data_IF_746219286787
#
_entry.id   IF_746219286787
#
_cell.length_a   1.000
_cell.length_b   1.000
_cell.length_c   1.000
_cell.angle_alpha   90.00
_cell.angle_beta   90.00
_cell.angle_gamma   90.00
#
_symmetry.space_group_name_H-M   'P 1'
#
loop_
_entity.id
_entity.type
_entity.pdbx_description
1 polymer ?
#
# COMPACT_ATOMS: atom_id res chain seq x y z
N UNK A 1 1.80 -57.19 50.97
CA UNK A 1 2.16 -57.64 49.66
C UNK A 1 1.23 -57.19 48.40
N UNK A 2 1.66 -56.84 47.16
CA UNK A 2 1.04 -56.57 46.07
C UNK A 2 0.34 -57.57 45.39
N UNK A 3 -0.87 -57.30 45.28
CA UNK A 3 -1.94 -57.55 44.69
C UNK A 3 -1.74 -58.36 43.61
N UNK A 4 -1.71 -59.28 42.89
CA UNK A 4 -1.50 -60.32 41.81
C UNK A 4 -2.90 -60.75 41.28
N UNK A 5 -3.45 -59.90 40.19
CA UNK A 5 -4.45 -60.19 39.44
C UNK A 5 -4.11 -61.23 38.74
N UNK A 6 -5.00 -62.00 38.27
CA UNK A 6 -4.53 -63.24 37.33
C UNK A 6 -4.60 -63.01 35.90
N UNK A 7 -3.96 -63.18 35.10
CA UNK A 7 -3.55 -62.84 33.28
C UNK A 7 -3.09 -61.60 33.06
N UNK A 8 -2.49 -60.71 33.98
CA UNK A 8 -1.53 -59.88 33.94
C UNK A 8 -0.21 -60.16 33.68
N UNK A 9 0.53 -59.70 33.09
CA UNK A 9 2.22 -59.89 32.88
C UNK A 9 2.73 -59.11 33.83
N UNK A 10 3.88 -59.23 34.90
CA UNK A 10 4.60 -58.85 35.46
C UNK A 10 5.46 -57.86 35.27
N UNK A 11 5.32 -56.97 36.02
CA UNK A 11 5.79 -55.40 34.94
C UNK A 11 7.76 -55.48 35.35
N UNK A 12 7.75 -56.48 35.90
CA UNK A 12 9.70 -57.15 36.24
C UNK A 12 9.54 -58.30 34.80
N UNK A 13 8.91 -58.90 33.94
CA UNK A 13 9.02 -59.68 32.65
C UNK A 13 9.86 -58.78 31.65
N UNK A 14 10.75 -59.51 31.31
CA UNK A 14 11.36 -59.27 30.04
C UNK A 14 10.72 -58.82 29.12
N UNK A 15 9.74 -59.48 28.60
CA UNK A 15 9.02 -59.33 27.34
C UNK A 15 8.19 -57.73 27.35
N UNK A 16 8.00 -57.34 28.62
CA UNK A 16 7.61 -56.37 29.19
C UNK A 16 8.78 -54.53 28.98
N UNK A 17 9.02 -53.92 27.32
CA UNK A 17 9.17 -53.07 27.35
C UNK A 17 9.45 -51.94 29.03
N UNK A 18 10.61 -51.86 29.91
CA UNK A 18 10.50 -51.03 31.09
C UNK A 18 9.87 -49.55 30.15
N UNK A 19 9.11 -48.92 30.88
CA UNK A 19 8.75 -47.66 30.72
C UNK A 19 10.07 -46.93 31.20
N UNK A 20 10.52 -46.32 30.21
CA UNK A 20 11.80 -45.05 30.58
C UNK A 20 11.48 -44.10 31.57
N UNK A 21 11.88 -43.58 32.29
CA UNK A 21 11.50 -42.99 33.29
C UNK A 21 10.71 -41.38 32.42
N UNK A 22 9.39 -41.14 33.07
CA UNK A 22 8.37 -40.12 32.42
C UNK A 22 9.13 -39.32 32.56
N UNK A 23 9.29 -38.54 31.29
CA UNK A 23 9.29 -37.11 31.10
C UNK A 23 8.68 -35.92 31.70
N UNK A 24 9.99 -35.29 32.19
CA UNK A 24 9.81 -34.47 33.43
C UNK A 24 8.29 -33.34 32.82
N UNK A 25 7.79 -33.14 33.79
CA UNK A 25 6.01 -32.11 33.52
C UNK A 25 5.98 -30.92 32.91
N UNK A 26 7.47 -30.54 33.11
CA UNK A 26 7.69 -29.31 31.89
C UNK A 26 7.81 -29.42 30.53
N UNK A 27 7.88 -30.39 30.38
CA UNK A 27 8.73 -31.04 28.39
C UNK A 27 7.27 -31.06 27.83
N UNK A 28 6.06 -31.19 28.13
CA UNK A 28 4.72 -31.13 27.77
C UNK A 28 4.50 -30.01 27.09
N UNK A 29 4.70 -28.89 28.15
CA UNK A 29 4.10 -27.47 27.91
C UNK A 29 5.45 -27.01 26.80
N UNK A 30 6.29 -27.42 27.12
CA UNK A 30 7.69 -26.95 25.76
C UNK A 30 7.54 -27.21 24.74
N UNK A 31 6.66 -28.93 25.09
CA UNK A 31 7.18 -29.36 23.08
C UNK A 31 5.62 -28.56 22.82
N UNK A 32 4.55 -28.50 23.45
CA UNK A 32 3.59 -27.59 22.98
C UNK A 32 3.59 -26.26 22.48
N UNK A 33 4.68 -25.25 23.15
CA UNK A 33 4.94 -24.34 22.59
C UNK A 33 5.84 -24.39 21.61
N UNK A 34 6.78 -25.00 21.25
CA UNK A 34 7.39 -25.57 20.19
C UNK A 34 6.53 -26.03 18.57
N UNK A 35 5.81 -26.96 19.05
CA UNK A 35 4.88 -26.94 18.18
C UNK A 35 4.22 -25.96 17.69
N UNK A 36 3.40 -24.80 18.67
CA UNK A 36 2.88 -23.44 18.19
C UNK A 36 3.09 -22.96 17.73
N UNK A 37 4.32 -22.38 18.04
CA UNK A 37 5.94 -21.66 17.10
C UNK A 37 5.76 -22.27 15.49
N UNK A 38 5.94 -23.41 15.16
CA UNK A 38 6.64 -23.84 14.13
C UNK A 38 5.10 -23.75 13.00
N UNK A 39 3.65 -24.45 13.90
CA UNK A 39 2.42 -23.95 13.15
C UNK A 39 2.67 -22.52 13.28
N UNK A 40 2.51 -21.78 13.73
CA UNK A 40 2.45 -19.68 13.40
C UNK A 40 3.27 -19.94 12.45
N UNK A 41 4.13 -20.04 12.20
CA UNK A 41 5.50 -19.51 11.53
C UNK A 41 5.17 -20.27 10.02
N UNK A 42 4.59 -21.84 9.54
CA UNK A 42 4.15 -22.49 8.92
C UNK A 42 2.91 -21.50 8.16
N UNK A 43 1.74 -21.00 8.89
CA UNK A 43 1.12 -20.12 8.74
C UNK A 43 1.04 -18.80 7.73
N UNK A 44 2.37 -18.37 8.40
CA UNK A 44 2.71 -17.04 8.10
C UNK A 44 3.60 -17.25 7.11
N UNK A 45 4.33 -18.55 6.61
CA UNK A 45 5.13 -19.26 5.38
C UNK A 45 3.68 -19.01 4.25
N UNK A 46 3.02 -19.70 4.43
CA UNK A 46 1.56 -20.14 3.59
C UNK A 46 0.56 -18.90 2.85
N UNK A 47 0.65 -18.06 4.29
CA UNK A 47 0.22 -16.44 3.72
C UNK A 47 0.79 -15.73 2.80
N UNK A 48 2.53 -15.79 3.41
CA UNK A 48 2.83 -14.75 2.71
C UNK A 48 3.05 -15.56 1.00
N UNK A 49 3.21 -16.51 1.04
CA UNK A 49 3.54 -17.57 -0.74
C UNK A 49 2.02 -16.76 -1.28
N UNK A 50 0.99 -17.25 -0.54
CA UNK A 50 -0.49 -17.12 -0.96
C UNK A 50 -1.00 -15.36 -1.50
N UNK A 51 0.25 -14.46 -0.76
CA UNK A 51 -0.51 -13.00 -1.53
C UNK A 51 0.45 -13.00 -2.33
N UNK A 52 1.69 -13.72 -2.48
CA UNK A 52 2.47 -13.17 -3.84
C UNK A 52 2.40 -13.56 -5.00
N UNK A 53 1.22 -14.74 -4.96
CA UNK A 53 1.27 -15.41 -6.24
C UNK A 53 0.32 -15.07 -7.55
N UNK A 54 -0.26 -13.84 -7.27
CA UNK A 54 -0.96 -12.79 -8.42
C UNK A 54 -0.11 -12.39 -8.36
N UNK A 55 0.83 -11.44 -7.70
CA UNK A 55 1.81 -10.48 -8.20
C UNK A 55 3.00 -11.33 -9.55
N UNK A 56 3.38 -12.34 -8.86
CA UNK A 56 4.26 -13.39 -9.45
C UNK A 56 3.70 -13.78 -10.69
N UNK A 57 2.50 -14.17 -10.72
CA UNK A 57 1.53 -14.48 -12.16
C UNK A 57 1.55 -13.36 -12.96
N UNK A 58 1.62 -12.37 -12.42
CA UNK A 58 1.43 -11.21 -13.27
C UNK A 58 2.85 -11.04 -13.80
N UNK A 59 3.56 -10.90 -13.07
CA UNK A 59 5.22 -10.65 -13.84
C UNK A 59 5.42 -11.78 -14.73
N UNK A 60 5.27 -13.13 -14.74
CA UNK A 60 5.94 -14.24 -15.24
C UNK A 60 4.77 -13.72 -16.65
N UNK A 61 3.66 -13.08 -16.85
CA UNK A 61 2.65 -12.97 -18.08
C UNK A 61 3.67 -11.47 -18.53
N UNK A 62 3.81 -10.71 -17.93
CA UNK A 62 4.76 -9.84 -18.82
C UNK A 62 6.05 -9.45 -19.67
N UNK A 63 6.37 -10.57 -18.75
CA UNK A 63 7.82 -11.35 -18.79
C UNK A 63 7.76 -11.67 -20.11
N UNK A 64 7.14 -12.77 -20.24
CA UNK A 64 6.31 -13.10 -21.47
C UNK A 64 6.31 -12.26 -22.89
N UNK A 65 5.81 -11.10 -22.40
CA UNK A 65 5.01 -10.34 -23.71
C UNK A 65 6.36 -9.75 -23.93
N UNK A 66 7.58 -9.71 -23.02
CA UNK A 66 8.87 -8.29 -23.82
C UNK A 66 9.41 -9.55 -24.07
N UNK A 67 9.34 -10.55 -23.69
CA UNK A 67 10.48 -11.45 -24.28
C UNK A 67 9.85 -12.34 -26.07
N UNK A 68 8.32 -11.80 -26.16
CA UNK A 68 7.82 -11.90 -27.18
C UNK A 68 7.74 -10.58 -28.25
N UNK A 69 8.42 -9.48 -27.50
CA UNK A 69 8.93 -7.86 -28.38
C UNK A 69 7.63 -7.49 -28.83
N UNK A 70 6.46 -7.41 -27.64
CA UNK A 70 4.82 -6.87 -28.22
C UNK A 70 5.78 -5.18 -27.49
N UNK A 71 6.22 -5.44 -26.27
CA UNK A 71 6.55 -4.18 -25.40
C UNK A 71 8.38 -3.97 -24.74
N UNK A 72 8.87 -3.19 -24.77
CA UNK A 72 9.59 -3.07 -24.10
C UNK A 72 10.25 -2.39 -23.08
N UNK A 73 10.40 -3.28 -21.85
CA UNK A 73 10.60 -2.23 -20.24
C UNK A 73 10.53 -3.50 -19.68
N UNK A 74 11.05 -3.56 -18.28
CA UNK A 74 11.78 -4.14 -17.10
C UNK A 74 10.11 -4.12 -15.96
N UNK A 75 9.97 -5.32 -15.54
CA UNK A 75 9.08 -6.05 -14.94
C UNK A 75 10.18 -6.53 -13.16
N UNK A 76 10.10 -5.76 -12.02
CA UNK A 76 10.69 -6.37 -10.60
C UNK A 76 9.73 -6.66 -10.06
N UNK A 77 9.62 -7.18 -9.12
CA UNK A 77 8.72 -7.22 -7.82
C UNK A 77 9.87 -6.47 -6.88
N UNK A 78 9.41 -5.43 -6.21
CA UNK A 78 9.70 -5.08 -4.93
C UNK A 78 9.10 -5.45 -3.61
N UNK A 79 9.36 -5.54 -2.21
CA UNK A 79 8.26 -5.58 -1.14
C UNK A 79 7.68 -5.23 -1.10
N UNK A 80 7.58 -4.13 -1.39
CA UNK A 80 5.95 -3.37 -1.69
C UNK A 80 4.86 -3.28 -2.57
N UNK A 81 5.42 -4.07 -3.70
CA UNK A 81 4.86 -4.65 -4.75
C UNK A 81 5.11 -4.86 -6.29
N UNK A 82 4.42 -4.86 -7.34
CA UNK A 82 4.83 -5.18 -8.72
C UNK A 82 5.16 -3.81 -9.30
N UNK A 83 6.67 -3.54 -9.88
CA UNK A 83 6.88 -2.48 -10.82
C UNK A 83 7.13 -2.75 -11.97
N UNK A 84 6.45 -2.19 -12.98
CA UNK A 84 6.07 -2.47 -14.72
C UNK A 84 6.88 -1.21 -15.10
N UNK A 85 8.07 -0.76 -15.54
CA UNK A 85 9.14 0.10 -15.91
C UNK A 85 9.00 0.15 -17.71
N UNK A 86 7.87 1.31 -18.06
CA UNK A 86 7.54 1.47 -19.37
C UNK A 86 8.76 2.87 -20.02
N UNK A 87 9.90 2.39 -20.77
CA UNK A 87 11.34 2.86 -20.70
C UNK A 87 10.88 3.47 -22.44
N UNK A 88 11.10 4.82 -22.79
CA UNK A 88 11.48 5.35 -24.14
C UNK A 88 12.39 5.31 -25.00
N UNK A 89 12.25 4.46 -26.16
CA UNK A 89 13.49 4.39 -26.88
C UNK A 89 13.66 4.55 -28.26
N UNK A 90 14.60 5.26 -28.93
CA UNK A 90 14.77 5.79 -30.82
C UNK A 90 13.74 5.32 -31.22
N UNK A 91 12.99 4.29 -31.53
CA UNK A 91 11.83 3.92 -32.06
C UNK A 91 10.61 3.80 -31.76
N UNK A 92 10.12 4.14 -30.44
CA UNK A 92 9.24 4.30 -29.86
C UNK A 92 8.74 5.43 -28.57
N UNK A 93 8.08 6.71 -29.35
CA UNK A 93 8.28 8.19 -28.67
C UNK A 93 6.93 7.75 -27.67
N UNK A 94 6.85 8.25 -26.53
CA UNK A 94 5.36 7.79 -25.59
C UNK A 94 5.00 8.86 -25.81
N UNK A 95 5.22 10.25 -25.31
CA UNK A 95 5.04 11.44 -25.29
C UNK A 95 5.75 12.36 -26.65
N UNK A 96 4.76 13.64 -26.84
CA UNK A 96 5.55 14.58 -27.73
C UNK A 96 6.50 15.32 -26.87
N UNK A 97 7.44 15.86 -27.36
CA UNK A 97 8.17 16.69 -26.32
C UNK A 97 7.45 18.02 -25.69
N UNK A 98 7.57 17.92 -24.55
CA UNK A 98 6.91 19.42 -23.98
C UNK A 98 5.41 19.32 -24.04
N UNK A 99 5.00 17.91 -24.27
CA UNK A 99 3.55 17.36 -24.23
C UNK A 99 3.23 16.42 -23.35
N UNK A 100 1.79 16.45 -22.96
CA UNK A 100 1.21 15.20 -21.62
C UNK A 100 0.48 14.57 -22.89
N UNK A 101 0.14 14.26 -24.05
CA UNK A 101 -0.81 13.70 -24.87
C UNK A 101 0.23 12.36 -24.85
N UNK A 102 -0.72 11.20 -25.29
CA UNK A 102 0.32 9.87 -25.73
C UNK A 102 0.37 9.67 -26.87
N UNK A 103 1.06 9.03 -27.39
CA UNK A 103 1.26 8.79 -28.72
C UNK A 103 0.56 7.51 -28.85
N UNK A 104 0.34 7.35 -30.41
CA UNK A 104 -0.50 6.05 -30.75
C UNK A 104 0.29 4.24 -30.45
N UNK A 105 1.85 4.67 -30.65
CA UNK A 105 2.70 3.86 -30.05
C UNK A 105 2.52 3.32 -28.34
N UNK A 106 2.44 4.31 -27.47
CA UNK A 106 1.98 4.37 -25.82
C UNK A 106 0.62 3.88 -25.56
N UNK A 107 -0.13 4.28 -26.59
CA UNK A 107 -1.83 3.72 -26.61
C UNK A 107 -1.79 2.01 -26.79
N UNK A 108 -0.69 1.58 -27.88
CA UNK A 108 -0.34 0.47 -28.28
C UNK A 108 0.34 -0.85 -27.13
N UNK A 109 1.32 0.23 -26.54
CA UNK A 109 2.03 -0.65 -25.82
C UNK A 109 1.07 -0.92 -24.12
N UNK A 110 0.53 0.44 -23.90
CA UNK A 110 -0.45 0.17 -22.72
C UNK A 110 -2.00 -1.28 -23.25
N UNK A 111 -2.13 -1.27 -24.15
CA UNK A 111 -2.98 -2.55 -24.59
C UNK A 111 -2.06 -3.74 -24.21
N UNK A 112 -1.16 -4.38 -24.29
CA UNK A 112 -0.65 -4.88 -23.78
C UNK A 112 -0.54 -5.22 -21.92
N UNK A 113 -0.59 -4.10 -21.57
CA UNK A 113 -0.50 -4.20 -19.97
C UNK A 113 -1.91 -4.21 -19.52
N UNK A 114 -2.91 -3.52 -20.15
CA UNK A 114 -4.05 -3.35 -19.24
C UNK A 114 -4.77 -4.60 -19.07
N UNK A 115 -4.65 -5.78 -19.85
CA UNK A 115 -5.49 -6.98 -19.41
C UNK A 115 -5.04 -7.79 -17.61
N UNK A 116 -3.41 -7.24 -17.90
CA UNK A 116 -2.95 -7.55 -16.54
C UNK A 116 -3.36 -6.50 -15.70
N UNK A 117 -2.84 -5.17 -15.73
CA UNK A 117 -3.04 -4.45 -15.05
C UNK A 117 -4.72 -4.63 -14.68
N UNK A 118 -6.07 -4.56 -15.24
CA UNK A 118 -7.30 -4.38 -14.67
C UNK A 118 -7.50 -5.67 -13.71
N UNK A 119 -6.71 -6.81 -14.06
CA UNK A 119 -7.46 -7.98 -13.18
C UNK A 119 -6.32 -7.87 -11.63
N UNK A 120 -5.72 -6.94 -12.07
CA UNK A 120 -4.91 -6.59 -10.40
C UNK A 120 -5.94 -5.46 -9.83
N UNK A 121 -6.39 -4.57 -10.27
CA UNK A 121 -7.05 -3.32 -10.09
C UNK A 121 -8.24 -3.69 -9.26
N UNK A 122 -9.16 -4.67 -9.57
CA UNK A 122 -9.65 -5.36 -8.53
C UNK A 122 -9.59 -5.47 -6.80
N UNK A 123 -8.03 -5.85 -6.78
CA UNK A 123 -7.86 -6.18 -5.34
C UNK A 123 -6.60 -4.87 -4.87
N UNK A 124 -5.47 -4.91 -5.40
CA UNK A 124 -4.75 -3.89 -5.50
C UNK A 124 -4.76 -2.35 -5.70
N UNK A 125 -3.87 -1.66 -5.27
CA UNK A 125 -3.69 -0.39 -5.68
C UNK A 125 -3.44 0.14 -6.48
N UNK A 126 -3.26 0.80 -7.91
CA UNK A 126 -2.25 0.72 -8.94
C UNK A 126 -1.74 2.89 -8.87
N UNK A 127 -0.42 2.44 -8.64
CA UNK A 127 0.23 4.00 -8.83
C UNK A 127 0.49 4.13 -10.58
N UNK A 128 0.30 5.16 -10.92
CA UNK A 128 1.34 5.80 -12.24
C UNK A 128 2.32 6.65 -11.95
N UNK A 129 3.44 6.43 -12.04
CA UNK A 129 4.90 7.65 -11.82
C UNK A 129 4.96 7.84 -13.55
N UNK A 130 4.60 9.20 -13.34
CA UNK A 130 6.03 9.80 -14.33
C UNK A 130 6.93 10.51 -14.32
N UNK A 131 8.21 10.16 -15.03
CA UNK A 131 9.25 10.59 -14.71
C UNK A 131 9.79 11.34 -16.33
N UNK A 132 10.92 12.37 -15.73
CA UNK A 132 11.21 12.95 -16.88
C UNK A 132 12.95 13.00 -17.19
N UNK A 133 13.84 13.45 -18.09
CA UNK A 133 14.79 14.10 -18.10
C UNK A 133 14.94 15.44 -16.96
N UNK A 134 16.22 15.70 -17.33
CA UNK A 134 17.06 17.08 -16.69
C UNK A 134 16.71 18.45 -17.84
N UNK A 135 16.16 17.72 -18.70
CA UNK A 135 15.87 19.38 -20.04
C UNK A 135 15.02 20.15 -19.31
N UNK A 136 15.44 20.76 -18.78
CA UNK A 136 14.39 22.29 -18.49
C UNK A 136 13.42 22.59 -19.84
N UNK A 137 12.34 22.52 -19.13
CA UNK A 137 10.28 22.74 -19.63
C UNK A 137 10.13 24.29 -18.96
N UNK A 138 9.76 25.11 -19.99
CA UNK A 138 8.82 26.49 -19.63
C UNK A 138 8.07 26.21 -21.29
N UNK A 139 7.38 25.57 -20.67
CA UNK A 139 5.56 25.51 -22.08
C UNK A 139 4.82 26.46 -21.30
N UNK A 140 3.91 27.10 -22.09
CA UNK A 140 2.78 27.67 -21.61
C UNK A 140 2.19 27.38 -21.05
N UNK A 141 1.81 25.54 -20.92
CA UNK A 141 1.19 24.85 -20.49
C UNK A 141 1.75 23.96 -19.16
N UNK A 142 2.76 23.79 -18.75
CA UNK A 142 3.40 23.35 -18.13
C UNK A 142 4.55 23.85 -17.53
N UNK A 143 4.68 24.75 -16.64
CA UNK A 143 5.98 25.79 -15.94
C UNK A 143 7.29 25.02 -15.45
N UNK A 144 7.47 24.01 -15.11
CA UNK A 144 8.65 23.01 -15.23
C UNK A 144 8.28 21.36 -15.53
N UNK A 145 9.05 20.43 -15.02
CA UNK A 145 9.27 19.08 -15.40
C UNK A 145 8.23 18.77 -14.54
N UNK A 146 8.31 19.08 -13.12
CA UNK A 146 7.50 18.70 -12.34
C UNK A 146 6.26 18.53 -12.62
N UNK A 147 5.39 19.45 -13.17
CA UNK A 147 3.91 19.29 -13.46
C UNK A 147 4.27 18.76 -15.00
N UNK A 148 4.31 18.50 -15.89
CA UNK A 148 4.61 17.76 -17.27
C UNK A 148 4.73 16.35 -16.30
N UNK A 149 5.74 15.85 -15.77
CA UNK A 149 5.48 14.70 -15.17
C UNK A 149 4.19 14.16 -14.53
N UNK A 150 3.40 15.25 -13.33
CA UNK A 150 2.38 14.90 -13.00
C UNK A 150 1.03 14.60 -13.98
N UNK A 151 1.25 15.48 -15.11
CA UNK A 151 0.34 15.29 -15.99
C UNK A 151 0.51 14.24 -16.99
N UNK A 152 1.60 13.95 -17.55
CA UNK A 152 1.88 12.33 -18.22
C UNK A 152 1.48 11.41 -17.66
N UNK A 153 1.52 11.61 -16.25
CA UNK A 153 0.87 9.93 -15.44
C UNK A 153 -0.63 10.50 -15.01
N UNK A 154 -1.21 11.63 -15.02
CA UNK A 154 -2.68 11.85 -14.97
C UNK A 154 -3.49 11.63 -16.33
N UNK A 155 -2.68 11.22 -17.73
CA UNK A 155 -3.34 11.44 -19.21
C UNK A 155 -3.25 9.75 -19.01
N UNK A 156 -2.08 9.08 -18.72
CA UNK A 156 -2.08 7.32 -18.62
C UNK A 156 -3.44 6.91 -18.01
N UNK A 157 -3.82 7.39 -16.75
CA UNK A 157 -4.56 7.20 -15.39
C UNK A 157 -5.96 7.23 -16.09
N UNK A 158 -5.91 8.55 -16.73
CA UNK A 158 -7.50 8.83 -17.37
C UNK A 158 -8.00 7.56 -18.41
N UNK A 159 -6.55 7.56 -19.40
CA UNK A 159 -6.91 6.44 -20.48
C UNK A 159 -7.03 5.12 -20.00
N UNK A 160 -6.59 4.78 -18.79
CA UNK A 160 -6.78 3.25 -18.05
C UNK A 160 -8.14 3.15 -17.94
N UNK A 161 -8.73 4.41 -17.06
CA UNK A 161 -9.84 4.94 -16.23
C UNK A 161 -11.70 4.60 -17.65
N UNK A 162 -10.96 4.78 -18.99
CA UNK A 162 -11.55 4.90 -19.98
C UNK A 162 -12.27 3.66 -20.57
N UNK A 163 -11.37 2.76 -19.77
CA UNK A 163 -11.43 0.92 -19.80
C UNK A 163 -12.14 0.45 -19.41
N UNK A 164 -13.08 -0.70 -19.14
CA UNK A 164 -13.51 -1.67 -18.22
C UNK A 164 -12.09 -2.12 -17.88
N UNK A 165 -12.82 -2.56 -16.50
CA UNK A 165 -11.84 -3.57 -15.08
C UNK A 165 -10.61 -2.39 -14.34
N UNK A 166 -10.78 -1.42 -14.20
CA UNK A 166 -10.47 -0.46 -13.60
C UNK A 166 -11.45 0.66 -12.33
N UNK A 167 -11.16 0.66 -11.21
CA UNK A 167 -11.88 0.74 -10.00
C UNK A 167 -11.25 2.43 -10.04
N UNK A 168 -11.92 3.46 -10.06
CA UNK A 168 -11.23 4.88 -9.72
C UNK A 168 -10.58 5.25 -8.62
N UNK A 169 -11.27 4.95 -7.42
CA UNK A 169 -10.49 4.80 -6.16
C UNK A 169 -9.07 3.82 -5.81
N UNK A 170 -9.33 3.17 -6.60
CA UNK A 170 -7.88 2.35 -6.30
C UNK A 170 -6.34 3.21 -7.78
N UNK A 171 -7.11 4.15 -8.08
CA UNK A 171 -5.88 4.57 -8.95
C UNK A 171 -5.21 5.63 -8.47
N UNK A 172 -3.92 6.06 -8.50
CA UNK A 172 -3.38 7.43 -8.11
C UNK A 172 -2.22 7.67 -9.24
N UNK A 173 -2.31 9.11 -9.93
CA UNK A 173 -0.61 9.75 -10.50
C UNK A 173 0.06 10.02 -9.86
N UNK A 174 1.37 9.81 -9.85
CA UNK A 174 2.37 10.65 -9.19
C UNK A 174 3.35 10.77 -10.46
N UNK A 175 3.87 12.20 -10.15
CA UNK A 175 5.02 12.68 -10.73
C UNK A 175 6.39 12.87 -10.12
N UNK A 176 7.07 12.60 -10.68
CA UNK A 176 8.47 12.71 -9.70
C UNK A 176 9.74 13.63 -10.53
N UNK A 177 9.61 14.05 -11.91
CA UNK A 177 10.07 15.05 -12.50
C UNK A 177 11.52 14.47 -12.81
N UNK A 178 12.49 15.16 -12.55
CA UNK A 178 13.75 14.48 -12.89
C UNK A 178 14.68 14.41 -11.62
N UNK A 179 14.19 14.16 -10.92
CA UNK A 179 14.97 14.04 -9.52
C UNK A 179 14.97 12.64 -8.57
N UNK A 180 14.31 11.22 -9.54
CA UNK A 180 14.24 9.96 -9.70
C UNK A 180 15.12 9.77 -10.82
N UNK A 181 15.94 9.96 -11.29
CA UNK A 181 16.99 8.92 -12.68
C UNK A 181 17.20 7.81 -12.04
N UNK A 182 17.03 6.56 -13.17
CA UNK A 182 17.85 5.17 -12.87
C UNK A 182 19.20 5.48 -13.28
N UNK A 183 19.19 5.99 -14.68
CA UNK A 183 20.88 6.62 -14.78
C UNK A 183 21.11 7.96 -15.05
N UNK A 184 22.16 8.41 -15.06
CA UNK A 184 23.00 9.66 -14.89
C UNK A 184 22.64 10.58 -16.55
N UNK A 185 22.13 11.36 -16.36
CA UNK A 185 21.84 12.62 -17.85
C UNK A 185 22.51 12.67 -17.91
N UNK A 186 23.70 12.63 -18.41
CA UNK A 186 24.88 12.98 -19.67
C UNK A 186 24.90 12.24 -20.61
N UNK A 187 24.23 11.65 -21.21
CA UNK A 187 23.75 11.00 -22.85
C UNK A 187 22.13 11.25 -23.09
N UNK A 188 22.30 11.12 -24.24
CA UNK A 188 20.91 11.44 -24.59
C UNK A 188 20.32 10.22 -24.55
N UNK A 189 21.23 9.20 -24.73
CA UNK A 189 20.51 7.73 -24.44
C UNK A 189 20.08 7.05 -23.13
N UNK A 190 20.69 8.22 -21.91
CA UNK A 190 20.48 7.79 -21.00
C UNK A 190 19.01 8.94 -20.15
N UNK A 191 19.03 9.87 -21.04
CA UNK A 191 18.03 10.46 -20.74
C UNK A 191 16.40 9.87 -21.31
N UNK A 192 16.72 9.18 -22.30
CA UNK A 192 15.74 8.21 -22.58
C UNK A 192 15.10 7.48 -21.84
N UNK A 193 16.04 6.87 -21.07
CA UNK A 193 15.58 6.07 -19.82
C UNK A 193 15.09 6.58 -19.14
N UNK A 194 15.37 7.51 -18.76
CA UNK A 194 14.87 8.47 -17.83
C UNK A 194 13.39 8.91 -18.15
N UNK A 195 13.18 9.39 -19.16
CA UNK A 195 11.94 9.22 -19.57
C UNK A 195 10.75 8.45 -19.69
N UNK A 196 10.19 7.77 -18.80
CA UNK A 196 9.22 6.49 -18.46
C UNK A 196 7.91 6.61 -17.93
N UNK A 197 7.48 5.45 -17.88
CA UNK A 197 6.30 5.66 -17.18
C UNK A 197 6.34 4.01 -16.42
N UNK A 198 6.26 4.45 -15.07
CA UNK A 198 6.06 3.18 -14.11
C UNK A 198 4.87 3.32 -13.82
N UNK A 199 4.33 1.72 -14.04
CA UNK A 199 3.27 1.32 -12.97
C UNK A 199 3.71 0.39 -11.63
N UNK A 200 3.12 0.88 -10.48
CA UNK A 200 3.36 0.14 -9.30
C UNK A 200 2.32 0.42 -8.84
N UNK A 201 2.15 -1.45 -8.35
CA UNK A 201 0.87 -2.09 -8.30
C UNK A 201 1.06 -2.13 -6.87
N UNK A 202 0.58 -1.56 -5.49
CA UNK A 202 0.64 -1.82 -3.94
C UNK A 202 0.00 -3.25 -3.50
N UNK A 203 1.30 -3.93 -2.85
CA UNK A 203 0.65 -5.15 -1.76
C UNK A 203 -0.27 -4.53 -0.83
N UNK A 204 -1.25 -4.35 -0.72
CA UNK A 204 -1.75 -3.51 -0.08
C UNK A 204 -2.07 -4.50 1.41
N UNK A 205 -1.07 -4.18 2.48
CA UNK A 205 -1.12 -4.66 3.79
C UNK A 205 -2.27 -4.44 4.50
N UNK A 206 -2.63 -3.21 3.72
CA UNK A 206 -4.43 -3.51 4.98
C UNK A 206 -5.61 -3.43 4.22
N UNK A 207 -6.58 -4.46 4.95
CA UNK A 207 -8.09 -3.74 4.12
C UNK A 207 -8.50 -2.35 4.23
N UNK A 208 -9.08 -1.91 3.38
CA UNK A 208 -9.83 -0.62 2.45
C UNK A 208 -10.59 -0.26 3.74
N UNK A 209 -9.47 0.63 4.41
CA UNK A 209 -10.08 1.84 4.99
C UNK A 209 -11.49 2.64 4.83
N UNK A 210 -11.93 2.71 3.48
CA UNK A 210 -13.33 3.29 2.85
C UNK A 210 -14.10 2.49 3.03
N UNK A 211 -14.11 1.21 3.56
CA UNK A 211 -15.45 0.39 4.01
C UNK A 211 -15.34 1.33 5.47
N UNK A 212 -16.44 2.03 5.67
CA UNK A 212 -16.37 2.19 6.89
C UNK A 212 -17.16 1.16 7.54
N UNK A 213 -16.96 0.60 9.06
CA UNK A 213 -17.88 -0.38 9.22
C UNK A 213 -19.65 -0.09 9.37
N UNK A 214 -19.87 -0.88 8.66
CA UNK A 214 -21.56 -0.77 8.10
C UNK A 214 -22.32 -0.95 9.86
N UNK A 215 -22.51 0.77 10.04
CA UNK A 215 -23.13 0.66 10.89
C UNK A 215 -24.04 -0.44 11.50
N UNK A 216 -23.76 -0.39 13.16
CA UNK A 216 -24.75 -1.69 13.64
C UNK A 216 -26.58 -1.51 13.75
N UNK A 217 -27.03 -2.82 13.55
CA UNK A 217 -28.24 -2.86 12.70
C UNK A 217 -28.82 -2.11 13.56
N UNK A 218 -29.77 -1.24 13.08
CA UNK A 218 -31.17 -0.42 13.82
C UNK A 218 -31.76 -1.69 14.62
N UNK A 219 -31.77 -1.69 15.84
CA UNK A 219 -32.84 -2.66 16.24
C UNK A 219 -33.69 -1.71 16.51
N UNK A 220 -34.93 -2.06 15.71
CA UNK A 220 -36.91 -1.73 16.04
C UNK A 220 -36.84 -1.49 17.51
N UNK A 221 -37.58 -0.60 17.48
CA UNK A 221 -38.24 -0.40 18.65
C UNK A 221 -38.54 -1.31 20.13
N UNK A 222 -38.17 -1.10 21.30
CA UNK A 222 -39.03 -0.50 22.67
C UNK A 222 -38.43 -0.05 23.41
N UNK A 223 -39.18 1.49 23.77
CA UNK A 223 -38.86 2.05 24.62
C UNK A 223 -39.20 1.23 26.37
N UNK A 224 -38.48 1.10 27.25
CA UNK A 224 -39.10 0.63 28.76
C UNK A 224 -38.64 1.77 29.14
N UNK A 225 -39.39 2.94 29.96
CA UNK A 225 -39.27 3.80 30.77
C UNK A 225 -40.04 3.11 31.80
N UNK A 226 -38.18 2.78 32.93
CA UNK A 226 -39.15 2.67 34.48
C UNK A 226 -38.71 4.17 35.02
N UNK A 227 -39.84 4.70 35.41
CA UNK A 227 -39.21 6.14 36.27
C UNK A 227 -39.05 5.59 37.83
N UNK A 228 -38.17 5.95 38.36
CA UNK A 228 -37.75 6.06 39.99
C UNK A 228 -37.36 7.31 39.98
N UNK A 229 -38.44 7.98 41.03
CA UNK A 229 -38.63 9.13 41.72
C UNK A 229 -37.89 9.06 42.63
N UNK A 230 -37.33 9.53 43.10
CA UNK A 230 -37.11 9.93 44.92
C UNK A 230 -35.76 11.31 44.69
N UNK A 231 -36.52 12.33 45.19
CA UNK A 231 -35.87 13.42 45.94
C UNK A 231 -34.36 14.50 46.51
N UNK A 232 -34.53 15.44 45.93
CA UNK A 232 -33.81 16.45 45.98
C UNK A 232 -34.59 16.92 47.77
N UNK A 233 -33.76 17.91 48.25
CA UNK A 233 -34.02 19.38 48.42
C UNK A 233 -32.46 20.03 48.14
N UNK A 234 -32.52 21.20 48.04
CA UNK A 234 -31.55 22.59 48.46
C UNK A 234 -30.96 22.89 49.47
N UNK A 235 -29.39 23.29 48.78
CA UNK A 235 -29.09 24.83 49.14
C UNK A 235 -28.18 24.77 47.71
N UNK A 236 -28.41 26.15 46.69
CA UNK A 236 -28.11 27.12 47.36
C UNK A 236 -26.78 28.40 47.10
N UNK A 237 -26.66 29.16 46.35
CA UNK A 237 -24.98 30.06 45.76
C UNK A 237 -24.51 29.89 44.87
N UNK A 238 -25.69 30.68 43.31
CA UNK A 238 -24.69 32.03 42.96
C UNK A 238 -23.27 32.45 43.21
N UNK A 239 -22.80 32.16 41.86
CA UNK A 239 -22.59 33.60 40.59
C UNK A 239 -22.34 33.49 39.26
N UNK A 240 -22.83 33.69 38.82
CA UNK A 240 -22.66 34.82 37.14
C UNK A 240 -22.01 35.09 36.97
N UNK A 241 -20.69 35.36 36.17
CA UNK A 241 -20.60 36.87 34.65
C UNK A 241 -20.07 35.86 33.64
N UNK A 242 -20.71 36.35 32.78
CA UNK A 242 -20.79 36.34 30.82
C UNK A 242 -19.26 37.00 30.66
N UNK A 243 -18.54 36.51 29.55
CA UNK A 243 -17.93 37.35 28.59
C UNK A 243 -17.23 36.61 27.80
N UNK A 244 -17.06 36.61 26.41
CA UNK A 244 -15.99 36.22 25.31
C UNK A 244 -16.10 37.79 24.55
N UNK A 245 -15.46 38.31 23.41
CA UNK A 245 -14.05 37.90 23.51
C UNK A 245 -13.27 39.17 22.86
N UNK A 246 -12.44 39.71 22.72
CA UNK A 246 -12.05 40.83 22.06
C UNK A 246 -10.19 40.74 22.07
N UNK A 247 -9.72 41.58 20.93
CA UNK A 247 -8.35 41.48 20.64
C UNK A 247 -8.49 42.46 18.94
N UNK A 248 -7.37 43.12 19.00
CA UNK A 248 -6.25 44.46 19.56
C UNK A 248 -6.34 45.14 18.41
N UNK A 249 -5.46 46.41 19.08
CA UNK A 249 -4.65 47.01 18.03
C UNK A 249 -3.27 47.28 18.93
N UNK A 250 -1.86 47.34 18.18
CA UNK A 250 -1.59 48.00 16.92
C UNK A 250 -0.82 49.27 17.33
N UNK A 251 0.33 49.08 17.06
CA UNK A 251 1.84 49.79 17.60
C UNK A 251 2.76 49.98 16.30
N UNK A 252 2.39 51.04 15.61
CA UNK A 252 3.98 51.48 14.84
C UNK A 252 4.72 52.50 15.44
N UNK A 253 5.85 52.16 15.01
CA UNK A 253 6.96 53.55 15.23
C UNK A 253 7.59 54.45 15.94
N UNK A 254 8.51 54.21 15.83
CA UNK A 254 9.52 55.56 16.23
C UNK A 254 10.68 55.44 15.95
N UNK A 255 11.14 56.20 14.75
CA UNK A 255 12.76 56.05 14.76
C UNK A 255 13.66 57.10 15.20
N UNK A 256 14.80 56.74 15.62
CA UNK A 256 15.99 57.58 16.26
C UNK A 256 17.69 57.25 15.80
N UNK A 257 18.64 58.02 14.77
CA UNK A 257 19.11 58.00 14.65
C UNK A 257 20.60 58.18 15.56
N UNK A 258 21.64 57.93 14.99
CA UNK A 258 23.30 57.94 15.66
C UNK A 258 23.78 57.10 14.92
N UNK A 259 25.16 57.98 14.07
CA UNK A 259 26.36 57.37 12.98
C UNK A 259 27.56 57.00 13.99
N UNK A 260 28.47 56.57 13.56
CA UNK A 260 29.79 56.47 13.60
C UNK A 260 30.83 54.99 13.93
N UNK A 261 31.43 55.32 12.77
CA UNK A 261 33.01 54.39 12.49
C UNK A 261 32.53 52.58 12.42
#
# INVERSE_FOLDING_TARGET
MPLKVRNMIAEDDPRVCQIGHPAPPWLVNYADLMTEMVCFFVILYALSAALNKDMQGAQEKIKEMIEKGKMQGTVAIDKEGLRITLEEQKDRIFFMSGRAELTDDMKAALENVVPVLAKLSGKYDILVEGHTDNVPIATRQFASNWELSTARATNVVKVLLARPGFVPSKMAAVGYGEYHPIVVNNTEENRKKNRRVVFFVKINSYPDASKKPSSPPKKGASAVIVAADEGAPHAAGAISEAAQPQAPPGEQTEAAQQEGR
#
